data_IF_918898087160
#
_entry.id   IF_918898087160
#
_cell.length_a   1.000
_cell.length_b   1.000
_cell.length_c   1.000
_cell.angle_alpha   90.00
_cell.angle_beta   90.00
_cell.angle_gamma   90.00
#
_symmetry.space_group_name_H-M   'P 1'
#
loop_
_entity.id
_entity.type
_entity.pdbx_description
1 polymer ?
#
# COMPACT_ATOMS: atom_id res chain seq x y z
N UNK A 1 34.49 -18.73 -39.18
CA UNK A 1 33.24 -19.08 -39.59
C UNK A 1 33.06 -20.07 -37.96
N UNK A 2 33.45 -20.30 -37.21
CA UNK A 2 33.12 -20.96 -35.79
C UNK A 2 32.95 -19.71 -35.23
N UNK A 3 33.91 -18.63 -34.94
CA UNK A 3 33.66 -17.52 -34.11
C UNK A 3 32.77 -16.53 -34.32
N UNK A 4 32.34 -16.57 -35.27
CA UNK A 4 30.70 -15.90 -35.71
C UNK A 4 29.61 -16.61 -34.99
N UNK A 5 29.45 -17.85 -35.30
CA UNK A 5 28.79 -18.76 -34.84
C UNK A 5 28.38 -18.96 -33.33
N UNK A 6 29.62 -18.74 -32.25
CA UNK A 6 29.47 -18.33 -30.66
C UNK A 6 29.20 -17.08 -30.95
N UNK A 7 29.34 -15.82 -31.12
CA UNK A 7 28.83 -14.83 -30.84
C UNK A 7 27.82 -14.54 -31.34
N UNK A 8 26.65 -14.83 -32.09
CA UNK A 8 25.55 -15.22 -32.41
C UNK A 8 24.44 -15.83 -31.23
N UNK A 9 24.86 -16.93 -31.42
CA UNK A 9 24.90 -17.91 -30.19
C UNK A 9 24.86 -16.76 -28.22
N UNK A 10 25.74 -16.60 -28.21
CA UNK A 10 25.40 -15.71 -26.72
C UNK A 10 24.84 -14.84 -26.75
N UNK A 11 24.72 -14.01 -28.21
CA UNK A 11 23.31 -13.11 -28.29
C UNK A 11 22.08 -13.50 -28.11
N UNK A 12 22.03 -14.73 -28.81
CA UNK A 12 20.09 -15.24 -28.80
C UNK A 12 20.45 -15.60 -27.40
N UNK A 13 21.21 -16.28 -26.31
CA UNK A 13 21.28 -16.41 -25.49
C UNK A 13 21.13 -15.24 -24.17
N UNK A 14 21.49 -14.45 -24.40
CA UNK A 14 21.49 -13.21 -23.78
C UNK A 14 19.76 -12.33 -23.87
N UNK A 15 19.44 -12.47 -25.59
CA UNK A 15 18.48 -12.11 -25.58
C UNK A 15 16.92 -13.08 -24.85
N UNK A 16 17.76 -14.32 -24.88
CA UNK A 16 16.61 -15.52 -24.81
C UNK A 16 16.13 -15.14 -22.93
N UNK A 17 17.27 -14.78 -22.18
CA UNK A 17 17.52 -15.05 -20.79
C UNK A 17 16.73 -12.96 -20.65
N UNK A 18 16.59 -12.30 -21.60
CA UNK A 18 15.76 -11.21 -21.38
C UNK A 18 14.35 -11.11 -21.43
N UNK A 19 14.28 -12.33 -22.31
CA UNK A 19 12.65 -12.53 -22.42
C UNK A 19 11.53 -13.31 -21.19
N UNK A 20 12.47 -13.76 -20.39
CA UNK A 20 11.73 -14.42 -19.04
C UNK A 20 11.86 -13.35 -17.72
N UNK A 21 11.90 -12.19 -17.97
CA UNK A 21 11.95 -10.76 -16.82
C UNK A 21 10.11 -10.37 -16.66
N UNK A 22 9.35 -11.43 -15.89
CA UNK A 22 8.36 -10.70 -15.07
C UNK A 22 7.36 -10.65 -16.01
N UNK A 23 7.07 -11.74 -16.74
CA UNK A 23 5.46 -12.27 -16.98
C UNK A 23 4.53 -11.73 -16.35
N UNK A 24 4.55 -11.02 -14.79
CA UNK A 24 3.60 -11.19 -13.64
C UNK A 24 3.31 -9.54 -13.16
N UNK A 25 2.57 -9.37 -12.50
CA UNK A 25 2.62 -7.98 -11.97
C UNK A 25 3.29 -7.51 -10.20
N UNK A 26 3.93 -6.05 -10.22
CA UNK A 26 4.26 -6.22 -9.17
C UNK A 26 3.84 -5.07 -8.67
N UNK A 27 3.34 -5.83 -7.15
CA UNK A 27 2.49 -5.49 -5.91
C UNK A 27 3.31 -4.74 -5.01
N UNK A 28 3.21 -4.01 -4.44
CA UNK A 28 3.71 -2.54 -2.92
C UNK A 28 2.37 -2.42 -2.26
N UNK A 29 3.01 -3.44 -0.82
CA UNK A 29 1.85 -3.35 -0.31
C UNK A 29 2.61 -3.37 1.33
N UNK A 30 2.54 -2.47 2.20
CA UNK A 30 2.16 -2.12 3.66
C UNK A 30 1.29 -2.02 4.22
N UNK A 31 1.06 -1.77 5.41
CA UNK A 31 -0.08 -1.29 6.45
C UNK A 31 0.19 0.25 6.15
N UNK A 32 -1.65 0.57 6.29
CA UNK A 32 -1.66 2.77 6.00
C UNK A 32 -0.20 3.16 6.79
N UNK A 33 -0.52 4.14 6.67
CA UNK A 33 1.00 5.06 7.03
C UNK A 33 2.50 4.16 7.04
N UNK A 34 2.56 3.22 6.86
CA UNK A 34 4.20 2.73 6.54
C UNK A 34 4.97 2.92 5.37
N UNK A 35 4.43 4.13 5.08
CA UNK A 35 5.46 4.73 3.60
C UNK A 35 5.44 4.29 2.23
N UNK A 36 4.18 3.39 2.24
CA UNK A 36 4.05 3.13 0.59
C UNK A 36 3.80 3.95 -0.12
N UNK A 37 3.18 4.87 -0.18
CA UNK A 37 2.87 6.51 -1.05
C UNK A 37 4.95 6.79 -0.78
N UNK A 38 5.15 6.92 0.07
CA UNK A 38 6.84 7.48 -0.46
C UNK A 38 7.52 6.53 -1.65
N UNK A 39 7.76 5.20 -1.08
CA UNK A 39 7.76 4.14 -2.34
C UNK A 39 7.18 4.18 -3.53
N UNK A 40 5.74 4.20 -3.66
CA UNK A 40 5.42 4.60 -5.23
C UNK A 40 5.76 5.54 -5.42
N UNK A 41 5.98 6.77 -5.22
CA UNK A 41 6.56 7.77 -5.70
C UNK A 41 7.82 8.13 -5.82
N UNK A 42 8.99 7.10 -5.39
CA UNK A 42 10.50 6.37 -5.96
C UNK A 42 10.28 5.88 -6.95
N UNK A 43 9.64 4.79 -6.76
CA UNK A 43 9.74 3.32 -7.59
C UNK A 43 9.07 3.72 -9.01
N UNK A 44 8.12 4.57 -9.08
CA UNK A 44 7.58 5.50 -10.83
C UNK A 44 8.18 6.42 -11.40
N UNK A 45 9.51 6.92 -10.68
CA UNK A 45 10.59 7.42 -11.14
C UNK A 45 11.13 6.87 -12.28
N UNK A 46 11.42 5.48 -12.15
CA UNK A 46 12.01 4.42 -13.24
C UNK A 46 10.88 4.22 -14.46
N UNK A 47 11.59 4.46 -15.85
CA UNK A 47 11.20 4.68 -16.94
C UNK A 47 10.26 2.62 -17.23
N UNK A 48 11.26 1.84 -16.30
CA UNK A 48 10.48 0.69 -17.11
C UNK A 48 9.35 0.32 -15.54
N UNK A 49 9.28 1.19 -14.88
CA UNK A 49 8.11 0.56 -14.06
C UNK A 49 6.88 1.47 -13.54
N UNK A 50 5.79 0.92 -14.04
CA UNK A 50 4.32 2.04 -13.71
C UNK A 50 3.22 1.22 -12.75
N UNK A 51 3.60 1.55 -11.82
CA UNK A 51 2.57 1.15 -10.55
C UNK A 51 1.00 1.94 -10.69
N UNK A 52 -0.04 1.93 -10.68
CA UNK A 52 -1.30 2.15 -10.18
C UNK A 52 -1.42 2.32 -8.45
N UNK A 53 -1.61 4.18 -8.09
CA UNK A 53 -2.27 3.77 -7.17
C UNK A 53 -3.29 4.10 -6.11
N UNK A 54 -3.07 3.09 -5.17
CA UNK A 54 -4.69 2.60 -5.00
C UNK A 54 -5.98 2.54 -5.47
N UNK A 55 -5.47 1.74 -6.31
CA UNK A 55 -7.05 1.33 -7.80
C UNK A 55 -8.12 0.37 -6.41
N UNK A 56 -7.72 -0.08 -5.66
CA UNK A 56 -8.69 -1.01 -4.64
C UNK A 56 -9.25 -1.96 -5.54
N UNK A 57 -9.27 -2.18 -6.69
CA UNK A 57 -10.36 -2.91 -7.89
C UNK A 57 -10.15 -4.25 -7.64
N UNK A 58 -9.17 -5.16 -6.94
CA UNK A 58 -9.59 -6.54 -6.67
C UNK A 58 -10.19 -6.52 -5.16
N UNK A 59 -10.45 -5.47 -4.56
CA UNK A 59 -11.68 -5.31 -3.46
C UNK A 59 -13.16 -5.35 -3.99
N UNK A 60 -12.99 -4.63 -5.30
CA UNK A 60 -14.54 -5.18 -6.07
C UNK A 60 -14.59 -6.20 -6.45
N UNK A 61 -14.12 -7.37 -6.38
CA UNK A 61 -13.79 -8.59 -6.95
C UNK A 61 -15.82 -9.09 -7.01
N UNK A 62 -16.48 -8.78 -6.29
CA UNK A 62 -18.10 -9.02 -6.38
C UNK A 62 -18.61 -8.56 -7.73
N UNK A 63 -18.33 -7.62 -8.21
CA UNK A 63 -18.42 -7.07 -9.66
C UNK A 63 -18.37 -7.81 -11.00
N UNK A 64 -17.42 -9.15 -10.61
CA UNK A 64 -17.35 -10.20 -11.60
C UNK A 64 -17.33 -11.11 -11.15
N UNK A 65 -18.16 -11.65 -9.71
CA UNK A 65 -18.95 -12.77 -9.69
C UNK A 65 -19.56 -13.53 -10.42
N UNK A 66 -20.24 -15.02 -10.67
CA UNK A 66 -20.96 -15.58 -11.96
C UNK A 66 -19.90 -15.68 -13.37
N UNK A 67 -19.01 -15.23 -13.57
CA UNK A 67 -17.85 -15.46 -14.60
C UNK A 67 -18.38 -14.13 -15.76
N UNK A 68 -18.94 -13.38 -15.29
CA UNK A 68 -18.79 -12.32 -16.41
C UNK A 68 -19.04 -10.74 -15.56
N UNK A 69 -18.02 -9.83 -15.97
CA UNK A 69 -18.03 -8.55 -15.23
C UNK A 69 -19.44 -8.18 -15.19
N UNK A 70 -20.00 -7.54 -14.30
CA UNK A 70 -20.98 -6.38 -14.11
C UNK A 70 -20.85 -5.19 -15.08
N UNK A 71 -22.01 -5.09 -16.27
CA UNK A 71 -21.80 -3.57 -17.29
C UNK A 71 -21.56 -2.85 -16.77
N UNK A 72 -21.42 -2.27 -15.62
CA UNK A 72 -21.62 -0.80 -14.82
C UNK A 72 -20.60 -1.20 -14.04
N UNK A 73 -19.26 -1.79 -14.11
CA UNK A 73 -18.25 -2.27 -13.49
C UNK A 73 -17.22 -1.07 -13.23
N UNK A 74 -17.24 -0.69 -14.45
CA UNK A 74 -16.00 0.12 -14.47
C UNK A 74 -16.75 1.87 -13.99
N UNK A 75 -17.81 2.24 -14.16
CA UNK A 75 -18.75 3.42 -13.71
C UNK A 75 -18.79 3.13 -12.12
N UNK A 76 -18.61 1.88 -11.73
CA UNK A 76 -18.36 1.71 -9.99
C UNK A 76 -16.90 1.82 -9.24
N UNK A 77 -15.99 0.97 -10.47
CA UNK A 77 -15.11 1.33 -10.06
C UNK A 77 -14.45 2.72 -9.85
N UNK A 78 -14.70 3.68 -11.06
CA UNK A 78 -14.35 4.94 -10.83
C UNK A 78 -15.24 6.10 -10.06
N UNK A 79 -16.21 5.35 -9.23
CA UNK A 79 -17.15 6.12 -8.44
C UNK A 79 -16.54 5.51 -7.08
N UNK A 80 -15.97 4.42 -7.20
CA UNK A 80 -15.33 3.78 -5.45
C UNK A 80 -14.36 5.12 -5.21
N UNK A 81 -13.03 5.16 -5.67
CA UNK A 81 -11.65 5.94 -5.75
C UNK A 81 -11.43 6.83 -6.97
N UNK A 82 -11.78 7.41 -7.63
CA UNK A 82 -11.47 7.69 -9.15
C UNK A 82 -10.39 7.17 -9.51
N UNK A 83 -9.64 6.29 -9.42
CA UNK A 83 -8.38 5.71 -9.94
C UNK A 83 -8.08 5.56 -11.36
N UNK A 84 -9.29 5.58 -11.80
CA UNK A 84 -8.71 5.86 -13.42
C UNK A 84 -8.85 6.82 -13.57
N UNK A 85 -9.39 7.69 -13.24
CA UNK A 85 -9.48 9.08 -13.70
C UNK A 85 -7.73 9.62 -13.06
N UNK A 86 -7.50 9.50 -12.18
CA UNK A 86 -6.17 10.00 -11.49
C UNK A 86 -5.02 9.04 -12.38
N UNK A 87 -5.18 8.33 -12.71
CA UNK A 87 -4.04 7.63 -13.68
C UNK A 87 -4.43 7.69 -15.44
N UNK A 88 -5.48 8.66 -15.58
CA UNK A 88 -5.36 8.84 -16.86
C UNK A 88 -6.02 7.84 -18.04
N UNK A 89 -6.81 6.71 -17.47
CA UNK A 89 -6.79 5.40 -18.17
C UNK A 89 -7.92 5.76 -18.98
N UNK A 90 -8.61 5.47 -20.32
CA UNK A 90 -9.05 5.36 -20.84
C UNK A 90 -9.84 4.40 -20.95
N UNK A 91 -11.14 4.95 -20.14
CA UNK A 91 -12.05 3.84 -19.85
C UNK A 91 -12.76 3.04 -20.84
N UNK A 92 -12.95 3.80 -22.08
CA UNK A 92 -13.77 3.49 -23.01
C UNK A 92 -13.00 1.90 -23.87
N UNK A 93 -11.90 1.87 -24.19
CA UNK A 93 -11.48 0.73 -24.36
C UNK A 93 -11.26 -0.31 -23.69
N UNK A 94 -11.37 -0.35 -22.07
CA UNK A 94 -11.58 -1.21 -21.21
C UNK A 94 -12.71 -2.23 -21.20
N UNK A 95 -13.87 -1.18 -21.09
CA UNK A 95 -15.40 -1.84 -21.47
C UNK A 95 -15.53 -3.19 -21.99
N UNK A 96 -15.36 -3.04 -23.36
CA UNK A 96 -15.58 -4.15 -24.27
C UNK A 96 -14.96 -5.55 -24.58
N UNK A 97 -13.72 -5.89 -23.48
CA UNK A 97 -12.90 -6.97 -23.64
C UNK A 97 -12.40 -7.31 -22.50
N UNK A 98 -12.71 -7.10 -21.20
CA UNK A 98 -12.49 -7.59 -19.58
C UNK A 98 -13.30 -8.75 -19.35
N UNK A 99 -13.41 -10.22 -19.84
CA UNK A 99 -13.99 -11.27 -19.67
C UNK A 99 -14.07 -11.76 -17.97
N UNK A 100 -12.87 -11.05 -17.09
CA UNK A 100 -12.83 -11.45 -16.12
C UNK A 100 -11.68 -10.38 -15.11
N UNK A 101 -11.69 -10.90 -13.52
CA UNK A 101 -10.99 -9.56 -12.95
C UNK A 101 -9.65 -9.62 -13.31
N UNK A 102 -9.26 -10.70 -13.12
CA UNK A 102 -7.85 -10.88 -13.95
C UNK A 102 -7.38 -10.10 -15.19
N UNK A 103 -8.34 -10.47 -16.09
CA UNK A 103 -7.90 -9.62 -17.32
C UNK A 103 -8.51 -8.08 -17.18
N UNK A 104 -9.47 -7.90 -16.70
CA UNK A 104 -9.34 -6.39 -16.23
C UNK A 104 -8.35 -5.91 -15.39
N UNK A 105 -7.54 -6.44 -14.42
CA UNK A 105 -6.76 -5.85 -13.83
C UNK A 105 -5.26 -5.56 -14.47
N UNK A 106 -5.09 -6.64 -15.28
CA UNK A 106 -3.69 -6.88 -16.25
C UNK A 106 -4.05 -5.93 -17.79
N UNK A 107 -4.88 -5.90 -17.97
CA UNK A 107 -5.21 -4.61 -18.86
C UNK A 107 -4.97 -3.55 -18.47
N UNK A 108 -5.61 -3.16 -17.03
CA UNK A 108 -5.75 -1.66 -16.82
C UNK A 108 -3.99 -1.44 -16.09
N UNK A 109 -3.33 -2.51 -15.77
CA UNK A 109 -2.07 -2.25 -15.30
C UNK A 109 -1.33 -2.12 -16.00
N UNK A 110 -1.16 -2.64 -17.36
CA UNK A 110 -0.10 -2.54 -18.68
C UNK A 110 -0.58 -1.02 -19.55
N UNK A 111 -1.73 -0.68 -19.31
CA UNK A 111 -2.11 0.88 -19.83
C UNK A 111 -1.47 1.91 -19.67
N UNK A 112 -0.53 1.55 -18.51
CA UNK A 112 0.36 2.32 -18.00
C UNK A 112 1.63 2.21 -18.36
N UNK A 113 2.15 1.42 -19.70
CA UNK A 113 2.98 1.20 -20.80
C UNK A 113 4.29 1.40 -20.22
N UNK A 114 4.76 0.50 -19.01
CA UNK A 114 6.26 0.01 -18.68
C UNK A 114 5.86 -1.41 -18.93
N UNK A 115 7.29 -1.79 -18.91
CA UNK A 115 7.56 -3.30 -18.60
C UNK A 115 7.05 -4.07 -17.44
N UNK A 116 7.38 -3.28 -16.28
CA UNK A 116 6.93 -3.55 -14.60
C UNK A 116 5.78 -3.14 -14.51
N UNK A 117 4.32 -3.81 -14.66
CA UNK A 117 3.39 -2.89 -14.13
C UNK A 117 2.91 -3.90 -12.97
N UNK A 118 1.48 -3.32 -12.55
CA UNK A 118 1.13 -3.08 -11.46
C UNK A 118 0.55 -2.10 -10.52
N UNK A 119 0.59 -3.16 -9.12
CA UNK A 119 -0.01 -1.70 -8.54
C UNK A 119 0.29 -1.63 -7.05
N UNK A 120 0.01 -0.37 -6.45
CA UNK A 120 0.30 0.23 -4.79
C UNK A 120 -0.80 0.15 -4.19
N UNK A 121 -1.23 -0.50 -3.57
CA UNK A 121 -2.32 -0.07 -2.56
C UNK A 121 -2.03 -0.77 -0.63
N UNK A 122 -2.24 -0.06 -0.18
CA UNK A 122 -2.33 -0.78 1.56
C UNK A 122 -3.56 -1.50 2.11
N UNK A 123 -4.44 -1.74 1.36
CA UNK A 123 -5.48 -2.37 1.54
C UNK A 123 -5.29 -3.98 1.32
N UNK A 124 -4.13 -3.68 0.43
CA UNK A 124 -3.74 -5.51 0.23
C UNK A 124 -3.22 -6.48 1.20
N UNK A 125 -3.19 -5.44 2.01
CA UNK A 125 -2.19 -6.45 3.35
C UNK A 125 -2.76 -7.46 4.15
N UNK A 126 -4.06 -7.86 3.50
CA UNK A 126 -4.78 -8.93 3.98
C UNK A 126 -5.04 -9.58 2.99
N UNK A 127 -4.89 -9.83 1.75
CA UNK A 127 -5.69 -10.06 0.83
C UNK A 127 -3.87 -10.31 -0.69
N UNK A 128 -2.99 -10.97 0.08
CA UNK A 128 -1.75 -11.08 -0.91
C UNK A 128 -1.37 -12.67 -1.39
N UNK A 129 -2.19 -13.51 -0.76
CA UNK A 129 -2.15 -14.72 -1.43
C UNK A 129 -3.55 -14.89 -2.29
N UNK A 130 -4.14 -14.10 -2.00
CA UNK A 130 -5.68 -14.10 -2.81
C UNK A 130 -4.96 -13.21 -4.35
N UNK A 131 -4.45 -12.36 -4.55
CA UNK A 131 -3.91 -11.45 -5.73
C UNK A 131 -2.67 -12.78 -6.21
N UNK A 132 -1.93 -13.00 -5.25
CA UNK A 132 -0.92 -14.63 -5.83
C UNK A 132 -1.69 -15.66 -6.64
N UNK A 133 -2.94 -15.92 -6.22
CA UNK A 133 -3.94 -16.77 -6.75
C UNK A 133 -4.51 -16.79 -8.09
N UNK A 134 -4.47 -15.27 -8.23
CA UNK A 134 -4.52 -14.34 -9.61
C UNK A 134 -3.78 -14.24 -10.77
N UNK A 135 -2.66 -13.94 -10.26
CA UNK A 135 -1.45 -13.96 -10.74
C UNK A 135 0.04 -14.98 -10.49
N UNK A 136 0.13 -15.97 -10.51
CA UNK A 136 0.95 -16.61 -10.05
C UNK A 136 2.59 -16.58 -10.26
N UNK A 137 2.73 -15.34 -10.96
CA UNK A 137 3.83 -15.02 -11.42
C UNK A 137 3.67 -13.77 -10.92
N UNK A 138 3.17 -13.09 -9.76
CA UNK A 138 3.07 -12.15 -8.90
C UNK A 138 4.54 -11.71 -8.41
N UNK A 139 5.12 -10.46 -8.30
CA UNK A 139 6.28 -10.04 -7.41
C UNK A 139 6.03 -9.12 -6.12
N UNK A 140 6.04 -9.05 -5.15
CA UNK A 140 5.84 -7.95 -3.62
C UNK A 140 6.89 -7.97 -3.36
N UNK A 141 6.84 -6.83 -2.95
CA UNK A 141 7.74 -5.67 -2.42
C UNK A 141 6.66 -5.58 -1.02
N UNK A 142 6.97 -6.02 0.13
CA UNK A 142 6.47 -5.18 1.26
C UNK A 142 7.02 -4.39 2.18
N UNK A 143 6.51 -2.99 2.31
CA UNK A 143 7.49 -2.21 3.26
C UNK A 143 7.08 -2.59 4.85
N UNK A 144 7.47 -2.77 5.52
CA UNK A 144 7.54 -2.57 6.92
C UNK A 144 7.84 -1.28 7.64
N UNK A 145 7.05 -0.90 8.84
CA UNK A 145 7.58 0.08 9.70
C UNK A 145 7.21 -0.10 10.87
N UNK A 146 7.93 0.24 12.10
CA UNK A 146 7.66 0.36 13.42
C UNK A 146 6.51 0.81 13.39
N UNK A 147 5.73 -0.32 14.48
CA UNK A 147 4.16 -0.48 14.55
C UNK A 147 3.49 1.05 15.69
N UNK A 148 4.69 1.00 16.68
CA UNK A 148 4.32 2.64 17.28
C UNK A 148 4.59 3.85 16.15
N UNK A 149 5.02 3.82 15.51
CA UNK A 149 5.37 4.92 14.30
C UNK A 149 3.95 5.13 13.93
N UNK A 150 3.73 3.82 13.12
CA UNK A 150 2.59 3.72 12.67
C UNK A 150 1.44 4.46 13.02
N UNK A 151 1.14 3.46 13.94
CA UNK A 151 -0.33 4.10 15.32
C UNK A 151 0.31 5.28 15.67
N UNK A 152 1.03 5.97 15.94
CA UNK A 152 0.95 7.41 15.87
C UNK A 152 0.53 8.08 15.16
N UNK A 153 1.05 8.09 13.51
CA UNK A 153 0.40 8.23 12.58
C UNK A 153 -1.10 8.44 12.36
N UNK A 154 -1.50 6.94 12.55
CA UNK A 154 -2.85 6.86 12.42
C UNK A 154 -3.65 7.65 13.11
N UNK A 155 -3.20 8.31 14.61
CA UNK A 155 -3.94 8.62 15.60
C UNK A 155 -3.98 10.62 15.46
N UNK A 156 -2.63 10.64 14.74
CA UNK A 156 -2.72 12.30 14.28
C UNK A 156 -3.56 12.29 13.04
N UNK A 157 -3.41 11.41 12.11
CA UNK A 157 -4.57 11.59 11.15
C UNK A 157 -6.08 11.60 11.36
N UNK A 158 -6.48 10.64 12.47
CA UNK A 158 -8.25 10.90 13.25
C UNK A 158 -8.13 11.90 13.40
N UNK A 159 -7.30 12.66 14.18
CA UNK A 159 -7.95 13.86 14.77
C UNK A 159 -8.60 14.68 13.89
N UNK A 160 -8.38 14.88 12.50
CA UNK A 160 -9.65 15.58 11.55
C UNK A 160 -10.90 14.69 11.11
N UNK A 161 -11.33 14.98 10.76
CA UNK A 161 -12.40 14.63 9.98
C UNK A 161 -11.37 13.56 8.66
N UNK A 162 -11.40 11.80 8.87
CA UNK A 162 -10.76 11.51 7.77
C UNK A 162 -10.87 9.75 7.93
N UNK A 163 -10.67 8.95 7.20
CA UNK A 163 -11.17 7.58 7.06
C UNK A 163 -10.20 6.93 8.40
N UNK A 164 -9.68 7.86 8.86
CA UNK A 164 -8.64 7.36 10.63
C UNK A 164 -9.11 7.66 11.39
N UNK A 165 -10.51 8.82 11.04
CA UNK A 165 -11.29 8.98 12.58
C UNK A 165 -12.30 7.53 12.75
N UNK A 166 -12.59 6.83 12.05
CA UNK A 166 -13.43 5.77 12.45
C UNK A 166 -12.78 5.12 13.62
N UNK A 167 -14.45 4.87 14.52
CA UNK A 167 -13.81 3.96 15.61
C UNK A 167 -13.02 2.62 15.49
N UNK A 168 -11.84 2.22 16.44
CA UNK A 168 -11.45 0.95 16.28
C UNK A 168 -10.69 0.90 15.40
N UNK A 169 -9.32 2.21 14.64
CA UNK A 169 -8.81 2.44 13.82
C UNK A 169 -7.24 1.58 14.33
N UNK A 170 -7.05 1.99 15.74
CA UNK A 170 -5.94 1.43 15.92
C UNK A 170 -5.56 -0.47 16.29
N UNK A 171 -6.98 -0.64 16.53
CA UNK A 171 -6.86 -1.65 17.25
C UNK A 171 -6.89 -2.28 15.51
N UNK A 172 -8.16 -1.56 14.67
CA UNK A 172 -7.62 -2.65 13.06
C UNK A 172 -5.99 -2.39 12.49
N UNK A 173 -5.21 -1.62 13.04
CA UNK A 173 -4.03 -1.40 12.46
C UNK A 173 -3.14 -2.43 13.43
N UNK A 174 -3.49 -2.60 14.91
CA UNK A 174 -2.25 -3.67 15.31
C UNK A 174 -2.64 -4.95 14.95
N UNK A 175 -3.93 -5.47 14.36
CA UNK A 175 -4.69 -6.92 13.96
C UNK A 175 -4.30 -7.10 12.83
N UNK A 176 -4.14 -6.15 12.10
CA UNK A 176 -4.04 -5.80 10.47
C UNK A 176 -2.20 -5.62 10.00
N UNK A 177 -1.77 -5.21 10.80
CA UNK A 177 -0.48 -5.46 10.99
C UNK A 177 -0.10 -7.12 11.13
N UNK A 178 -0.18 -7.81 11.94
CA UNK A 178 -0.02 -9.18 12.08
C UNK A 178 -0.88 -9.82 11.23
N UNK A 179 -1.63 -9.64 10.64
CA UNK A 179 -2.35 -10.27 9.68
C UNK A 179 -1.55 -10.06 8.45
N UNK A 180 -0.96 -8.87 7.82
CA UNK A 180 -0.16 -8.66 6.70
C UNK A 180 1.14 -9.74 7.25
N UNK A 181 1.46 -9.82 8.53
CA UNK A 181 2.84 -10.77 8.36
C UNK A 181 2.38 -12.51 8.05
N UNK A 182 1.22 -13.07 8.48
CA UNK A 182 0.78 -13.92 8.67
C UNK A 182 0.49 -14.29 6.95
N UNK A 183 0.01 -13.38 5.95
CA UNK A 183 0.00 -13.41 4.98
C UNK A 183 1.25 -13.29 4.17
N UNK A 184 1.77 -12.75 4.19
CA UNK A 184 3.53 -12.64 3.88
C UNK A 184 4.33 -14.28 3.90
N UNK A 185 4.07 -14.29 5.00
CA UNK A 185 4.69 -16.09 5.94
C UNK A 185 3.80 -17.15 4.61
N UNK A 186 2.78 -16.55 4.39
CA UNK A 186 2.02 -18.17 3.11
C UNK A 186 2.69 -17.90 2.29
N UNK A 187 2.95 -16.55 1.19
CA UNK A 187 3.35 -16.04 0.44
C UNK A 187 4.54 -16.72 0.34
N UNK A 188 5.72 -16.58 0.87
CA UNK A 188 7.43 -17.39 1.26
C UNK A 188 6.79 -18.47 1.43
N UNK A 189 5.93 -19.56 1.83
CA UNK A 189 5.95 -20.33 1.99
C UNK A 189 5.29 -21.39 0.20
N UNK A 190 4.40 -20.78 -0.08
CA UNK A 190 4.48 -20.79 -1.62
C UNK A 190 5.23 -20.85 -2.47
N UNK A 191 6.70 -20.15 -2.31
CA UNK A 191 7.67 -20.30 -3.41
C UNK A 191 6.81 -18.66 -4.03
N UNK A 192 6.17 -17.82 -3.27
CA UNK A 192 6.21 -16.55 -3.92
C UNK A 192 7.22 -15.81 -4.11
N UNK A 193 7.71 -15.00 -5.27
CA UNK A 193 8.52 -13.90 -5.15
C UNK A 193 8.21 -12.57 -4.38
N UNK A 194 9.12 -12.17 -3.55
CA UNK A 194 9.00 -11.47 -2.19
C UNK A 194 10.07 -10.43 -2.21
N UNK A 195 10.30 -9.02 -2.05
CA UNK A 195 11.29 -8.46 -1.22
C UNK A 195 10.20 -7.06 -0.24
N UNK A 196 11.16 -7.63 0.72
CA UNK A 196 11.17 -7.21 1.84
C UNK A 196 11.90 -5.58 2.68
N UNK A 197 11.51 -4.35 2.56
CA UNK A 197 11.73 -3.09 2.84
C UNK A 197 11.51 -2.57 4.30
N UNK A 198 12.12 -1.92 4.73
CA UNK A 198 12.39 -1.19 6.09
C UNK A 198 12.07 0.26 5.61
N UNK A 199 10.72 0.97 6.38
CA UNK A 199 10.55 2.38 5.99
C UNK A 199 11.95 3.31 6.81
N UNK A 200 12.25 3.15 8.09
CA UNK A 200 13.30 3.68 8.44
C UNK A 200 14.94 3.60 7.69
N UNK A 201 14.66 2.69 6.94
CA UNK A 201 15.75 2.35 6.34
C UNK A 201 15.70 2.83 4.66
N UNK A 202 14.44 3.48 4.10
CA UNK A 202 14.23 3.19 2.82
C UNK A 202 14.55 4.83 3.07
N UNK A 203 13.97 5.94 4.25
CA UNK A 203 14.50 7.43 4.39
C UNK A 203 15.78 7.40 4.93
N UNK A 204 16.69 6.99 5.90
CA UNK A 204 17.70 7.00 6.48
C UNK A 204 18.59 6.56 4.78
N UNK A 205 18.71 5.56 4.15
CA UNK A 205 19.56 5.27 2.94
C UNK A 205 18.73 4.50 1.73
N UNK A 206 17.63 6.02 0.71
CA UNK A 206 17.42 5.84 0.01
C UNK A 206 17.95 5.21 -1.07
N UNK A 207 19.01 5.29 -1.28
CA UNK A 207 19.72 4.94 -2.52
C UNK A 207 20.22 3.24 -2.47
N UNK A 208 20.19 3.11 -1.27
CA UNK A 208 20.76 1.52 -0.74
C UNK A 208 19.52 0.49 -0.73
N UNK A 209 18.60 1.36 -0.43
CA UNK A 209 17.38 0.50 -1.02
C UNK A 209 16.49 0.42 -1.73
N UNK A 210 16.68 1.37 -2.74
CA UNK A 210 16.19 1.49 -3.95
C UNK A 210 16.93 0.34 -4.97
N UNK A 211 18.61 0.62 -4.85
CA UNK A 211 19.06 -0.45 -5.35
C UNK A 211 19.01 -2.04 -5.53
N UNK A 212 18.51 -2.40 -4.10
CA UNK A 212 18.52 -3.68 -3.19
C UNK A 212 16.98 -3.89 -3.91
N UNK A 213 16.29 -2.89 -4.13
CA UNK A 213 14.96 -3.09 -5.19
C UNK A 213 14.93 -3.28 -6.54
N UNK A 214 15.97 -2.61 -7.41
CA UNK A 214 16.52 -2.82 -8.73
C UNK A 214 16.98 -4.21 -8.73
N UNK A 215 18.10 -4.50 -7.71
CA UNK A 215 18.44 -5.92 -7.99
C UNK A 215 17.48 -7.13 -8.27
N UNK A 216 16.53 -6.79 -7.25
CA UNK A 216 14.92 -7.38 -6.97
C UNK A 216 14.30 -7.87 -8.01
N UNK A 217 13.75 -6.83 -8.56
CA UNK A 217 13.33 -6.50 -10.10
C UNK A 217 14.15 -6.73 -11.21
N UNK A 218 15.42 -7.19 -10.97
CA UNK A 218 16.54 -7.44 -12.43
C UNK A 218 16.41 -6.56 -13.10
N UNK A 219 16.60 -5.02 -13.10
CA UNK A 219 16.48 -4.01 -14.20
C UNK A 219 17.65 -3.15 -13.01
N UNK A 220 18.56 -2.20 -14.11
CA UNK A 220 19.49 -1.41 -13.69
C UNK A 220 19.09 -0.16 -12.87
N UNK A 221 19.60 0.48 -12.10
CA UNK A 221 19.24 1.66 -10.99
C UNK A 221 19.39 2.21 -11.51
N UNK A 222 18.24 3.85 -11.28
CA UNK A 222 17.83 4.81 -11.82
C UNK A 222 18.41 6.07 -10.68
N UNK A 223 19.27 6.99 -10.76
CA UNK A 223 19.45 7.68 -9.53
C UNK A 223 18.08 8.24 -9.09
N UNK A 224 16.94 8.75 -10.06
CA UNK A 224 15.70 9.74 -9.61
C UNK A 224 15.31 8.78 -9.01
N UNK A 225 15.65 7.47 -8.56
CA UNK A 225 14.65 7.24 -7.20
C UNK A 225 15.27 7.21 -5.97
N UNK A 226 16.06 7.77 -6.05
CA UNK A 226 16.46 8.29 -4.45
C UNK A 226 16.03 9.63 -3.91
N UNK A 227 15.34 10.09 -4.97
CA UNK A 227 14.99 11.76 -4.58
C UNK A 227 13.68 11.81 -4.91
N UNK A 228 12.78 12.93 -4.20
CA UNK A 228 11.43 12.78 -4.62
C UNK A 228 10.95 14.72 -5.43
N UNK A 229 12.38 14.77 -5.73
CA UNK A 229 12.13 16.03 -6.55
C UNK A 229 11.27 16.64 -7.79
N UNK A 230 11.72 15.25 -8.74
CA UNK A 230 11.03 15.37 -10.00
C UNK A 230 9.62 13.96 -9.78
N UNK A 231 9.61 13.93 -8.60
CA UNK A 231 8.58 12.32 -8.84
C UNK A 231 7.26 12.77 -8.88
N UNK A 232 6.24 12.38 -9.91
CA UNK A 232 5.44 12.51 -10.45
C UNK A 232 4.16 12.20 -9.46
N UNK A 233 3.30 12.66 -8.89
CA UNK A 233 2.49 12.83 -7.68
C UNK A 233 0.91 13.09 -7.94
N UNK A 234 0.99 13.36 -9.17
CA UNK A 234 -0.50 13.53 -9.46
C UNK A 234 -1.88 12.68 -9.55
N UNK A 235 -1.03 11.07 -8.98
CA UNK A 235 -2.19 10.25 -9.13
C UNK A 235 -2.14 10.03 -7.48
N UNK A 236 -1.48 10.59 -6.49
CA UNK A 236 -1.79 10.64 -5.30
C UNK A 236 -2.59 11.44 -4.32
N UNK A 237 -3.34 10.73 -3.45
CA UNK A 237 -4.60 11.81 -3.02
C UNK A 237 -3.60 13.30 -2.41
N UNK A 238 -4.43 14.13 -2.75
CA UNK A 238 -4.36 15.34 -1.84
C UNK A 238 -4.91 15.34 -0.97
N UNK A 239 -4.47 14.98 0.23
CA UNK A 239 -4.74 15.09 1.70
C UNK A 239 -3.76 15.38 2.82
N UNK A 240 -3.86 16.26 3.57
CA UNK A 240 -2.69 16.65 4.40
C UNK A 240 -2.13 15.76 5.10
N UNK A 241 -2.84 14.34 4.87
CA UNK A 241 -1.47 13.51 5.30
C UNK A 241 -0.32 12.71 4.73
N UNK A 242 -0.46 13.60 3.47
CA UNK A 242 0.37 12.71 2.22
C UNK A 242 1.64 14.29 2.02
N UNK A 243 1.54 15.00 3.21
CA UNK A 243 2.26 16.25 3.12
C UNK A 243 4.18 15.41 2.69
N UNK A 244 4.20 14.93 3.18
CA UNK A 244 5.54 14.51 3.34
C UNK A 244 6.10 13.60 1.73
N UNK A 245 5.04 13.50 1.53
CA UNK A 245 5.24 12.51 0.16
C UNK A 245 4.96 13.98 -0.78
N UNK A 246 4.63 15.06 -0.87
CA UNK A 246 4.13 16.40 -1.29
C UNK A 246 5.93 17.12 -1.17
N UNK A 247 6.55 17.00 -0.47
CA UNK A 247 7.79 17.06 -0.14
C UNK A 247 9.05 17.39 -1.28
N UNK A 248 9.47 18.01 -1.75
CA UNK A 248 11.22 17.72 -2.60
C UNK A 248 12.19 17.10 -1.89
N UNK A 249 11.81 16.50 -1.01
CA UNK A 249 13.08 15.88 0.13
C UNK A 249 12.02 14.75 0.96
N UNK A 250 13.29 13.83 1.09
CA UNK A 250 13.01 12.40 1.81
C UNK A 250 12.78 12.74 3.57
N UNK A 251 11.78 12.97 3.60
CA UNK A 251 11.94 13.60 5.13
C UNK A 251 11.79 12.44 6.42
N UNK A 252 12.53 11.87 7.24
CA UNK A 252 12.31 11.60 8.68
C UNK A 252 11.18 11.48 9.26
N UNK A 253 10.16 11.03 9.39
CA UNK A 253 8.47 11.53 10.24
C UNK A 253 9.05 10.45 11.18
N UNK A 254 9.60 11.78 12.51
CA UNK A 254 9.93 11.46 13.64
C UNK A 254 9.14 11.51 14.67
N UNK A 255 7.75 10.87 14.59
CA UNK A 255 6.88 10.98 15.41
C UNK A 255 7.04 10.77 16.28
N UNK A 256 6.75 11.81 17.38
CA UNK A 256 6.49 11.68 18.79
C UNK A 256 5.57 10.35 19.22
N UNK A 257 6.19 9.29 20.03
CA UNK A 257 5.40 7.78 20.70
C UNK A 257 4.46 8.83 21.94
N UNK A 258 4.23 10.15 22.05
CA UNK A 258 3.96 10.52 23.59
C UNK A 258 2.61 10.16 22.82
N UNK A 259 1.52 10.34 21.55
CA UNK A 259 0.65 10.55 21.16
C UNK A 259 0.01 9.29 22.37
N UNK A 260 0.40 8.34 22.20
CA UNK A 260 -0.35 6.95 22.68
C UNK A 260 -0.78 6.61 23.74
N UNK A 261 -1.82 6.13 23.84
CA UNK A 261 -2.16 5.84 25.09
C UNK A 261 -1.27 5.19 26.12
N UNK A 262 -0.88 4.46 27.74
CA UNK A 262 -0.42 3.32 27.89
C UNK A 262 -1.15 1.61 27.57
N UNK A 263 -2.99 1.51 27.38
CA UNK A 263 -3.08 0.99 26.36
C UNK A 263 -2.63 0.58 25.32
N UNK A 264 -2.46 1.53 24.36
CA UNK A 264 -1.96 1.13 23.29
C UNK A 264 -0.96 0.81 22.89
N UNK A 265 0.09 1.50 23.86
CA UNK A 265 1.49 1.00 23.63
C UNK A 265 1.94 -0.15 24.58
N UNK A 266 1.05 -0.20 25.57
CA UNK A 266 0.83 -2.49 25.78
C UNK A 266 0.63 -3.04 24.89
N UNK A 267 -0.61 -2.79 23.86
CA UNK A 267 -1.15 -3.42 23.27
C UNK A 267 -0.09 -4.05 21.87
N UNK A 268 0.79 -2.78 21.41
CA UNK A 268 1.64 -3.27 20.58
C UNK A 268 2.89 -3.92 20.92
N UNK A 269 3.27 -3.66 22.54
CA UNK A 269 4.35 -4.33 22.82
C UNK A 269 4.38 -5.64 23.05
N UNK A 270 2.64 -6.24 23.61
CA UNK A 270 2.55 -7.53 23.25
C UNK A 270 2.74 -8.62 22.00
N UNK A 271 2.05 -7.64 21.16
CA UNK A 271 1.70 -8.82 19.73
C UNK A 271 3.12 -8.23 19.15
N UNK A 272 4.07 -7.23 19.50
CA UNK A 272 5.18 -7.29 19.20
C UNK A 272 6.13 -8.59 19.53
N UNK A 273 5.96 -9.44 20.84
CA UNK A 273 6.28 -10.12 21.22
C UNK A 273 6.07 -11.66 20.70
N UNK A 274 4.76 -11.34 19.69
CA UNK A 274 4.61 -12.78 19.08
C UNK A 274 5.40 -13.28 18.09
N UNK A 275 6.00 -11.32 17.39
CA UNK A 275 7.35 -11.72 16.04
C UNK A 275 8.55 -11.62 16.43
N UNK A 276 9.12 -11.76 17.69
CA UNK A 276 10.65 -11.47 18.22
C UNK A 276 11.13 -13.02 18.27
N UNK A 277 10.41 -13.49 18.50
CA UNK A 277 11.14 -15.28 18.68
C UNK A 277 11.29 -16.04 17.26
N UNK A 278 10.56 -15.41 16.04
CA UNK A 278 10.52 -16.13 15.18
C UNK A 278 11.76 -15.48 13.52
N UNK A 279 11.78 -13.84 14.29
CA UNK A 279 12.88 -13.15 13.86
C UNK A 279 14.15 -12.00 14.33
N UNK A 280 14.50 -13.36 15.21
CA UNK A 280 15.67 -12.25 16.21
C UNK A 280 16.74 -11.81 15.07
N UNK A 281 16.71 -10.60 15.64
CA UNK A 281 17.76 -10.10 14.53
C UNK A 281 17.62 -9.01 12.95
N UNK A 282 16.58 -9.73 12.19
CA UNK A 282 15.95 -9.42 10.92
C UNK A 282 15.06 -8.43 11.28
N UNK A 283 14.25 -8.12 12.25
CA UNK A 283 13.26 -6.44 12.34
C UNK A 283 13.80 -5.22 13.13
N UNK A 284 13.64 -4.01 12.52
CA UNK A 284 13.59 -3.49 13.39
C UNK A 284 12.82 -3.10 14.82
N UNK A 285 13.70 -4.15 16.13
CA UNK A 285 13.24 -4.33 17.06
C UNK A 285 12.22 -2.88 17.34
N UNK A 286 11.24 -3.24 17.84
CA UNK A 286 10.83 -2.33 19.08
C UNK A 286 11.84 -2.44 20.38
N UNK A 287 12.67 -1.73 20.26
CA UNK A 287 14.01 -1.20 21.18
C UNK A 287 13.02 -0.67 22.59
N UNK A 288 11.37 -0.53 22.63
CA UNK A 288 11.20 0.35 24.11
C UNK A 288 11.45 -1.13 24.82
N UNK A 289 12.48 -0.25 26.18
CA UNK A 289 12.92 -1.31 27.10
C UNK A 289 12.01 -1.63 27.85
N UNK A 290 10.55 -1.39 28.17
CA UNK A 290 9.30 -1.90 28.32
C UNK A 290 8.88 -3.26 27.55
N UNK A 291 9.35 -3.49 26.45
CA UNK A 291 8.27 -4.40 25.58
C UNK A 291 9.25 -5.84 26.42
N UNK A 292 10.41 -5.63 26.86
CA UNK A 292 11.02 -6.95 28.04
C UNK A 292 10.05 -7.69 29.05
N UNK A 293 8.96 -6.64 29.37
CA UNK A 293 8.78 -7.63 31.21
C UNK A 293 7.37 -7.92 30.42
N UNK A 294 6.56 -7.80 29.17
CA UNK A 294 5.33 -7.60 28.99
C UNK A 294 4.67 -9.21 28.66
N UNK A 295 4.40 -10.31 29.23
CA UNK A 295 3.65 -11.62 28.53
C UNK A 295 3.06 -11.34 27.12
N UNK A 296 3.65 -12.35 26.17
CA UNK A 296 2.40 -12.58 25.24
C UNK A 296 0.85 -12.57 25.04
N UNK A 297 0.28 -11.87 24.41
CA UNK A 297 -1.40 -11.94 24.65
C UNK A 297 -1.34 -13.34 24.79
N UNK A 298 -2.77 -13.35 25.46
CA UNK A 298 -3.08 -15.29 25.89
C UNK A 298 -3.99 -15.40 25.17
N UNK A 299 -4.33 -16.79 24.80
CA UNK A 299 -5.49 -17.19 23.75
C UNK A 299 -6.49 -16.73 23.92
N UNK A 300 -7.05 -16.40 24.86
CA UNK A 300 -8.51 -15.97 25.07
C UNK A 300 -8.24 -14.49 24.47
N UNK A 301 -7.55 -13.42 24.80
CA UNK A 301 -7.25 -12.22 24.21
C UNK A 301 -6.85 -12.25 22.73
N UNK A 302 -6.12 -13.05 22.12
CA UNK A 302 -5.76 -13.36 20.67
C UNK A 302 -7.59 -14.07 20.25
N UNK A 303 -8.73 -14.78 20.70
CA UNK A 303 -9.85 -15.15 20.83
C UNK A 303 -10.42 -13.67 20.36
N UNK A 304 -10.56 -12.88 21.60
CA UNK A 304 -11.15 -11.79 21.56
C UNK A 304 -10.95 -10.41 20.08
N UNK A 305 -9.45 -10.68 20.39
CA UNK A 305 -8.96 -9.69 18.91
C UNK A 305 -9.23 -10.22 17.57
N UNK A 306 -9.14 -11.13 17.67
CA UNK A 306 -9.64 -11.91 16.38
C UNK A 306 -11.27 -12.37 16.04
N UNK A 307 -12.23 -11.94 17.07
CA UNK A 307 -13.78 -12.08 16.65
C UNK A 307 -13.91 -10.13 16.10
N UNK A 308 -13.43 -9.03 17.09
CA UNK A 308 -13.44 -7.95 17.06
C UNK A 308 -13.05 -7.29 15.20
N UNK A 309 -11.84 -8.34 14.96
CA UNK A 309 -11.05 -7.70 13.75
C UNK A 309 -12.35 -8.96 12.81
N UNK A 310 -12.33 -9.69 12.65
CA UNK A 310 -13.18 -10.80 11.90
C UNK A 310 -14.46 -9.44 12.06
N UNK A 311 -15.61 -8.94 12.80
CA UNK A 311 -16.20 -7.83 12.74
C UNK A 311 -16.15 -7.01 12.20
N UNK A 312 -15.29 -5.95 12.02
CA UNK A 312 -14.68 -5.22 11.60
C UNK A 312 -14.84 -5.11 10.21
N UNK A 313 -13.89 -6.33 9.87
CA UNK A 313 -14.00 -6.81 8.35
C UNK A 313 -15.15 -7.60 7.99
N UNK A 314 -15.92 -7.98 8.45
CA UNK A 314 -17.57 -8.23 7.76
C UNK A 314 -18.19 -7.43 7.46
N UNK A 315 -18.21 -5.82 8.01
CA UNK A 315 -18.59 -4.53 7.82
C UNK A 315 -18.48 -4.02 6.88
N UNK A 316 -16.87 -4.28 6.67
CA UNK A 316 -16.00 -3.75 5.16
C UNK A 316 -16.69 -4.02 4.25
N UNK A 317 -16.42 -5.34 4.41
CA UNK A 317 -17.58 -6.53 3.28
C UNK A 317 -18.64 -6.13 2.54
N UNK A 318 -19.40 -5.68 4.04
CA UNK A 318 -21.10 -5.29 3.68
C UNK A 318 -21.34 -4.12 2.97
N UNK A 319 -19.99 -3.00 3.17
CA UNK A 319 -19.97 -1.66 2.34
C UNK A 319 -19.20 -2.39 1.15
N UNK A 320 -18.47 -3.08 1.13
CA UNK A 320 -18.20 -3.64 -0.57
C UNK A 320 -19.31 -4.07 -1.28
N UNK A 321 -19.84 -5.25 -0.67
CA UNK A 321 -21.16 -5.63 -1.47
C UNK A 321 -21.98 -4.16 -1.73
N UNK A 322 -22.00 -3.23 -0.71
CA UNK A 322 -23.06 -2.45 -0.99
C UNK A 322 -22.77 -1.59 -2.22
N UNK A 323 -21.69 -1.31 -2.14
CA UNK A 323 -21.19 -0.49 -4.01
C UNK A 323 -21.32 -1.25 -4.91
N UNK A 324 -20.97 -2.74 -4.88
CA UNK A 324 -21.01 -3.23 -6.04
C UNK A 324 -22.64 -3.87 -6.62
N UNK A 325 -23.60 -3.39 -5.58
CA UNK A 325 -24.64 -4.46 -5.68
C UNK A 325 -25.84 -2.94 -5.87
N UNK A 326 -25.54 -2.04 -4.85
CA UNK A 326 -27.04 -0.74 -4.82
C UNK A 326 -26.99 -0.18 -6.08
N UNK A 327 -28.40 -0.02 -6.16
CA UNK A 327 -28.36 1.00 -7.59
C UNK A 327 -27.30 2.50 -7.36
N UNK A 328 -26.97 2.94 -8.71
CA UNK A 328 -25.98 3.69 -9.20
C UNK A 328 -26.46 5.33 -8.64
N UNK A 329 -27.64 5.54 -8.53
CA UNK A 329 -28.74 6.70 -7.92
C UNK A 329 -28.33 6.76 -6.65
N UNK A 330 -28.83 5.72 -5.73
CA UNK A 330 -28.86 5.57 -4.25
C UNK A 330 -27.01 6.01 -3.77
N UNK A 331 -26.25 5.48 -4.19
CA UNK A 331 -25.13 5.63 -4.25
C UNK A 331 -24.17 7.45 -4.24
N UNK A 332 -24.58 8.01 -5.02
CA UNK A 332 -24.49 9.24 -5.57
C UNK A 332 -25.72 9.70 -4.98
N UNK A 333 -26.71 9.78 -4.37
CA UNK A 333 -27.66 10.74 -3.16
C UNK A 333 -26.82 10.03 -2.02
N UNK A 334 -26.52 9.15 -1.50
CA UNK A 334 -25.48 8.91 -0.30
C UNK A 334 -24.55 9.92 -0.31
N UNK A 335 -23.55 10.04 -1.31
CA UNK A 335 -22.32 10.84 -1.78
C UNK A 335 -22.62 12.16 -1.76
N UNK A 336 -23.68 12.89 -2.11
CA UNK A 336 -23.66 14.32 -2.41
C UNK A 336 -24.16 14.46 -0.62
N UNK A 337 -25.08 13.40 -0.30
CA UNK A 337 -25.46 14.12 1.37
C UNK A 337 -24.14 14.27 2.23
N UNK A 338 -23.53 13.35 1.74
CA UNK A 338 -21.69 13.40 2.74
C UNK A 338 -20.70 14.52 2.89
N UNK A 339 -20.85 14.57 1.35
CA UNK A 339 -20.47 16.33 0.66
C UNK A 339 -21.65 17.15 1.87
N UNK A 340 -21.76 17.27 1.49
CA UNK A 340 -23.04 18.68 2.32
C UNK A 340 -22.80 18.83 3.77
N UNK A 341 -22.79 17.37 4.50
CA UNK A 341 -22.60 17.03 6.08
C UNK A 341 -21.20 17.45 6.20
N UNK A 342 -20.35 17.56 5.75
CA UNK A 342 -18.51 17.37 5.85
C UNK A 342 -18.24 19.22 5.34
N UNK A 343 -19.39 19.57 4.39
CA UNK A 343 -19.21 21.19 4.16
C UNK A 343 -19.30 21.83 5.15
N UNK A 344 -20.49 21.18 6.24
CA UNK A 344 -21.42 22.09 7.19
C UNK A 344 -20.59 22.31 8.10
N UNK A 345 -19.22 21.62 8.46
CA UNK A 345 -18.35 21.71 9.42
C UNK A 345 -17.79 23.19 9.29
N UNK A 346 -17.24 24.34 10.18
CA UNK A 346 -16.67 25.21 10.04
C UNK A 346 -15.64 24.80 10.28
N UNK A 347 -14.20 25.25 8.79
CA UNK A 347 -13.14 25.00 9.00
C UNK A 347 -12.84 26.13 10.28
N UNK A 348 -12.31 25.47 11.11
CA UNK A 348 -11.14 26.32 12.12
C UNK A 348 -10.44 26.65 11.76
N UNK A 349 -10.18 28.06 11.75
CA UNK A 349 -9.09 29.01 11.26
C UNK A 349 -7.61 27.98 12.02
N UNK A 350 -6.85 28.15 11.15
CA UNK A 350 -5.46 27.86 11.19
C UNK A 350 -4.82 29.13 11.92
N UNK A 351 -4.47 28.87 13.31
CA UNK A 351 -3.53 29.66 13.50
C UNK A 351 -2.32 30.58 12.92
N UNK A 352 -2.24 31.51 12.59
CA UNK A 352 -1.18 31.75 11.56
C UNK A 352 0.00 31.39 12.58
N UNK A 353 0.96 31.06 11.20
CA UNK A 353 2.07 30.85 11.92
C UNK A 353 2.98 32.36 12.23
N UNK A 354 3.24 32.65 13.66
CA UNK A 354 4.24 33.76 14.23
C UNK A 354 5.00 33.51 13.45
N UNK A 355 5.91 34.22 12.46
CA UNK A 355 7.17 34.47 11.94
C UNK A 355 7.63 35.34 13.21
N UNK A 356 8.19 35.00 14.01
CA UNK A 356 8.86 35.67 14.47
C UNK A 356 10.63 35.39 13.96
N UNK A 357 10.82 36.12 13.42
CA UNK A 357 12.39 36.38 13.04
C UNK A 357 12.86 37.13 14.34
N UNK A 358 13.47 36.42 14.75
CA UNK A 358 14.74 37.31 15.67
C UNK A 358 16.05 37.27 15.33
N UNK A 359 16.27 38.69 15.01
CA UNK A 359 17.21 39.26 14.55
C UNK A 359 17.92 39.49 15.68
N UNK A 360 19.51 38.34 15.68
CA UNK A 360 20.61 38.57 16.27
C UNK A 360 21.47 39.65 15.63
N UNK A 361 21.88 40.91 16.31
CA UNK A 361 22.92 41.64 16.38
C UNK A 361 24.23 41.23 16.74
#
# INVERSE_FOLDING_TARGET
MKATADKLQTKAEVAGLTHNLGSGPLFVVGMWRSGTSLLYALLNQHSEISLMYEDDLPLLWPLFMGGKPRRDWLARWNFWNSAPQRHKIDLSSISATAPSLKAALEFTYKSLGSAIWGAKSPNYFDSMMTLASIFPNARFIIIWRDLSGICSSVTRAGERPSWFARVGMIHRTILGYHRMKLERDRLVSAGVEVHEIHYEHLVSNPTATMKGICEFLQIAYDPRMSSLKNADRSAVFDEGHHALVNSSEIVSSQQSRDVLSLRVKSKIARYARLWKDEYAGQWPVYTSADASDRKKPSWLERGVDRLIYRTLRTYDLAIIFLYCFAPMYLLRGYRSLKRRTTAAVPRTVQPAADSETVSIS
#
